data_IF_703336539967
#
_entry.id   IF_703336539967
#
_cell.length_a   1.000
_cell.length_b   1.000
_cell.length_c   1.000
_cell.angle_alpha   90.00
_cell.angle_beta   90.00
_cell.angle_gamma   90.00
#
_symmetry.space_group_name_H-M   'P 1'
#
loop_
_entity.id
_entity.type
_entity.pdbx_description
1 polymer ?
#
# COMPACT_ATOMS: atom_id res chain seq x y z
N UNK A 1 3.59 -10.75 -19.92
CA UNK A 1 3.39 -11.33 -18.55
C UNK A 1 3.14 -9.76 -18.42
N UNK A 2 1.68 -9.56 -17.35
CA UNK A 2 1.65 -8.17 -16.91
C UNK A 2 1.20 -8.21 -15.58
N UNK A 3 2.00 -6.93 -14.57
CA UNK A 3 1.97 -7.17 -13.45
C UNK A 3 0.78 -6.09 -12.92
N UNK A 4 -0.25 -5.97 -11.65
CA UNK A 4 -1.62 -5.16 -12.17
C UNK A 4 -1.99 -5.76 -10.52
N UNK A 5 -1.18 -5.95 -9.05
CA UNK A 5 -1.34 -6.29 -7.87
C UNK A 5 -1.51 -4.88 -7.16
N UNK A 6 -1.65 -3.51 -7.92
CA UNK A 6 -1.65 -2.48 -7.10
C UNK A 6 -0.51 -1.81 -6.34
N UNK A 7 -0.57 -0.80 -6.03
CA UNK A 7 0.41 0.18 -5.00
C UNK A 7 1.17 -0.57 -4.21
N UNK A 8 0.71 -1.30 -3.57
CA UNK A 8 1.25 -1.81 -2.09
C UNK A 8 1.62 -3.60 -2.73
N UNK A 9 1.49 -4.16 -3.84
CA UNK A 9 1.59 -5.80 -3.59
C UNK A 9 2.60 -5.54 -4.53
N UNK A 10 1.97 -4.69 -6.27
CA UNK A 10 3.61 -4.69 -7.44
C UNK A 10 4.54 -4.80 -6.88
N UNK A 11 4.85 -3.74 -6.24
CA UNK A 11 6.66 -3.59 -5.47
C UNK A 11 7.13 -4.66 -4.93
N UNK A 12 6.39 -5.71 -3.94
CA UNK A 12 6.33 -6.28 -3.55
C UNK A 12 7.01 -7.29 -3.94
N UNK A 13 6.22 -7.79 -5.05
CA UNK A 13 6.46 -8.93 -6.14
C UNK A 13 7.41 -9.06 -6.74
N UNK A 14 7.76 -7.30 -7.28
CA UNK A 14 9.11 -6.92 -8.34
C UNK A 14 10.06 -7.41 -7.36
N UNK A 15 10.26 -7.01 -6.18
CA UNK A 15 11.74 -7.11 -4.83
C UNK A 15 11.38 -9.24 -4.50
N UNK A 16 10.63 -9.76 -4.65
CA UNK A 16 10.26 -11.11 -4.82
C UNK A 16 10.94 -11.92 -5.77
N UNK A 17 11.36 -10.99 -7.23
CA UNK A 17 11.52 -11.56 -7.87
C UNK A 17 12.62 -10.91 -8.69
N UNK A 18 13.02 -10.60 -7.68
CA UNK A 18 14.47 -9.80 -7.86
C UNK A 18 15.08 -8.64 -8.54
N UNK A 19 13.85 -7.91 -8.77
CA UNK A 19 13.58 -6.46 -9.20
C UNK A 19 13.37 -5.21 -8.56
N UNK A 20 14.14 -4.36 -7.80
CA UNK A 20 14.40 -3.58 -7.51
C UNK A 20 16.19 -2.93 -6.23
N UNK A 21 15.67 -2.48 -5.35
CA UNK A 21 17.23 -1.77 -4.80
C UNK A 21 18.12 -2.97 -4.28
N UNK A 22 19.35 -3.33 -4.81
CA UNK A 22 20.42 -4.28 -5.05
C UNK A 22 20.39 -4.44 -3.65
N UNK A 23 20.94 -3.90 -2.65
CA UNK A 23 21.60 -3.64 -1.13
C UNK A 23 20.50 -4.24 -0.12
N UNK A 24 19.34 -4.01 -0.54
CA UNK A 24 17.96 -4.58 0.12
C UNK A 24 17.50 -5.85 -0.33
N UNK A 25 17.45 -6.04 -1.18
CA UNK A 25 17.10 -7.41 -1.89
C UNK A 25 18.53 -8.23 -1.21
N UNK A 26 19.86 -8.04 -1.61
CA UNK A 26 20.81 -8.77 -0.71
C UNK A 26 20.66 -9.09 0.24
N UNK A 27 20.49 -8.05 1.18
CA UNK A 27 20.43 -8.19 3.03
C UNK A 27 18.78 -9.45 3.23
N UNK A 28 17.92 -9.30 1.87
CA UNK A 28 16.89 -10.11 2.21
C UNK A 28 17.01 -11.74 2.03
N UNK A 29 18.45 -11.88 1.00
CA UNK A 29 18.60 -13.35 0.66
C UNK A 29 18.18 -13.04 -0.75
N UNK A 30 18.14 -12.47 -1.22
CA UNK A 30 17.19 -11.89 -2.81
C UNK A 30 18.51 -11.92 -4.05
N UNK A 31 18.65 -12.82 -4.90
CA UNK A 31 19.89 -12.40 -5.86
C UNK A 31 19.30 -11.42 -6.62
N UNK A 32 19.95 -9.80 -6.94
CA UNK A 32 19.25 -9.55 -8.28
C UNK A 32 19.04 -9.35 -9.41
N UNK A 33 18.08 -10.09 -10.05
CA UNK A 33 18.04 -9.30 -11.76
C UNK A 33 17.96 -8.33 -12.25
N UNK A 34 17.84 -7.36 -11.67
CA UNK A 34 17.17 -5.81 -11.96
C UNK A 34 17.40 -4.96 -11.08
N UNK A 35 18.45 -4.04 -11.01
CA UNK A 35 18.64 -2.84 -10.22
C UNK A 35 17.54 -1.85 -11.10
N UNK A 36 16.71 -1.43 -9.94
CA UNK A 36 15.65 -0.70 -9.91
C UNK A 36 15.66 -0.19 -8.54
N UNK A 37 16.11 0.93 -8.16
CA UNK A 37 16.08 1.29 -6.68
C UNK A 37 14.68 2.10 -6.30
N UNK A 38 13.89 2.60 -7.32
CA UNK A 38 12.18 3.15 -7.64
C UNK A 38 11.58 2.11 -6.99
N UNK A 39 11.63 0.96 -6.98
CA UNK A 39 10.77 -0.40 -6.72
C UNK A 39 9.96 0.27 -4.97
N UNK A 40 9.05 -0.04 -5.00
CA UNK A 40 8.62 0.68 -3.65
C UNK A 40 8.75 1.68 -2.86
N UNK A 41 9.19 2.84 -3.81
CA UNK A 41 9.45 3.61 -3.22
C UNK A 41 8.44 5.06 -4.28
N UNK A 42 8.25 6.22 -3.64
CA UNK A 42 7.34 7.12 -4.16
C UNK A 42 5.77 7.02 -4.04
N UNK A 43 5.62 6.04 -2.91
CA UNK A 43 4.39 5.79 -2.53
C UNK A 43 3.60 7.13 -1.99
N UNK A 44 2.68 7.83 -2.66
CA UNK A 44 1.99 8.54 -2.79
C UNK A 44 0.22 8.53 -1.91
N UNK A 45 -0.15 8.99 -1.17
CA UNK A 45 -1.29 8.71 -0.76
C UNK A 45 -2.61 9.96 -0.43
N UNK A 46 -3.60 10.50 -0.31
CA UNK A 46 -4.03 11.66 -0.13
C UNK A 46 -4.58 11.04 1.52
N UNK A 47 -3.93 12.05 2.41
CA UNK A 47 -3.95 11.79 3.88
C UNK A 47 -5.57 12.20 4.43
N UNK A 48 -6.37 11.89 4.62
CA UNK A 48 -7.57 11.87 5.18
C UNK A 48 -7.80 11.70 6.67
N UNK A 49 -8.34 13.19 6.92
CA UNK A 49 -8.53 13.62 8.49
C UNK A 49 -10.21 13.47 8.70
N UNK A 50 -10.39 12.62 9.26
CA UNK A 50 -12.01 12.27 9.56
C UNK A 50 -12.39 12.78 11.00
N UNK A 51 -13.06 13.90 10.58
CA UNK A 51 -13.59 14.78 12.17
C UNK A 51 -14.87 13.92 12.24
N UNK A 52 -15.15 13.98 13.60
CA UNK A 52 -16.87 12.80 13.76
C UNK A 52 -16.70 13.79 15.20
N UNK A 53 -18.21 14.40 14.80
CA UNK A 53 -19.17 15.35 15.74
C UNK A 53 -20.45 14.62 16.29
N UNK A 54 -20.61 14.92 17.37
CA UNK A 54 -22.20 13.95 17.93
C UNK A 54 -23.00 15.09 17.34
N UNK A 55 -24.27 14.85 16.75
CA UNK A 55 -25.38 15.67 16.48
C UNK A 55 -26.95 14.41 17.27
N UNK A 56 -27.46 15.41 17.15
CA UNK A 56 -29.05 15.01 17.38
C UNK A 56 -30.27 15.45 16.26
N UNK A 57 -31.12 14.89 15.99
CA UNK A 57 -32.43 15.02 15.13
C UNK A 57 -32.05 14.19 14.13
N UNK A 58 -31.33 13.50 13.29
CA UNK A 58 -30.75 13.09 12.57
C UNK A 58 -30.30 11.69 12.40
N UNK A 59 -30.32 10.59 11.73
CA UNK A 59 -29.57 9.20 11.67
C UNK A 59 -28.45 9.73 11.16
N UNK A 60 -27.30 9.11 11.61
CA UNK A 60 -26.14 9.15 11.28
C UNK A 60 -25.35 7.94 11.12
N UNK A 61 -23.94 7.47 10.39
CA UNK A 61 -23.67 6.48 9.61
C UNK A 61 -22.92 5.50 10.66
N UNK A 62 -22.95 6.04 11.95
CA UNK A 62 -22.65 4.74 13.12
C UNK A 62 -24.34 4.20 13.47
N UNK A 63 -25.15 4.94 12.79
CA UNK A 63 -26.70 4.30 13.30
C UNK A 63 -26.86 2.77 12.78
N UNK A 64 -26.45 3.51 11.14
CA UNK A 64 -26.37 2.19 9.97
C UNK A 64 -25.31 0.88 10.39
N UNK A 65 -23.82 1.46 10.93
CA UNK A 65 -23.21 0.94 11.04
C UNK A 65 -23.35 -0.04 12.20
N UNK A 66 -24.11 0.27 13.07
CA UNK A 66 -24.75 -0.80 14.00
C UNK A 66 -25.63 -2.23 13.74
N UNK A 67 -26.16 -2.05 12.35
CA UNK A 67 -27.42 -2.62 12.02
C UNK A 67 -26.56 -3.86 11.03
N UNK A 68 -25.38 -3.68 11.19
CA UNK A 68 -25.10 -5.32 10.14
C UNK A 68 -24.39 -5.59 11.42
#
# INVERSE_FOLDING_TARGET
MILAAGAINSPALLELSGIGQPDRLAALGIAPVHALPGVGENLQDHLQLRTVFRIRGARTLNDRARTI
#
